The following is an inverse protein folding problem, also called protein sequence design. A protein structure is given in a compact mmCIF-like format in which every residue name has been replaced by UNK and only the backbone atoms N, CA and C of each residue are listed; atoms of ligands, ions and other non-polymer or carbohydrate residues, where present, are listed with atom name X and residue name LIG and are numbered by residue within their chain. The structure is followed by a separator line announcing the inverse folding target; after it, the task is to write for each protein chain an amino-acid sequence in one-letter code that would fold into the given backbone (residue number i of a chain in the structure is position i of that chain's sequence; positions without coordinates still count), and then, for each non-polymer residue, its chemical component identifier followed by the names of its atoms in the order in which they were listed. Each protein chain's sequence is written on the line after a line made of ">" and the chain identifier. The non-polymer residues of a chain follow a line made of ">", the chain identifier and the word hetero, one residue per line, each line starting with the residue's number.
data_IF_617609770019
#
_entry.id   IF_617609770019
#
_cell.length_a   1.000
_cell.length_b   1.000
_cell.length_c   1.000
_cell.angle_alpha   90.00
_cell.angle_beta   90.00
_cell.angle_gamma   90.00
#
_symmetry.space_group_name_H-M   'P 1'
#
loop_
_entity.id
_entity.type
_entity.pdbx_description
1 polymer ?
#
# COMPACT_ATOMS: atom_id res chain seq x y z
N UNK A 1 -41.22 -26.55 -1.38
CA UNK A 1 -40.93 -25.70 -2.63
C UNK A 1 -40.89 -24.27 -1.71
N UNK A 2 -41.22 -23.86 -0.33
CA UNK A 2 -41.70 -22.44 0.42
C UNK A 2 -39.92 -22.41 0.46
N UNK A 3 -39.19 -23.08 1.70
CA UNK A 3 -37.50 -23.08 1.95
C UNK A 3 -37.04 -22.53 0.77
N UNK A 4 -36.85 -23.30 -0.22
CA UNK A 4 -36.16 -22.73 -1.18
C UNK A 4 -35.78 -21.35 -1.95
N UNK A 5 -37.50 -21.04 -2.00
CA UNK A 5 -37.88 -19.67 -2.16
C UNK A 5 -37.35 -18.43 -1.04
N UNK A 6 -37.43 -18.82 -0.05
CA UNK A 6 -36.91 -17.91 1.00
C UNK A 6 -35.25 -17.77 1.21
N UNK A 7 -34.76 -18.59 1.17
CA UNK A 7 -33.41 -18.82 0.88
C UNK A 7 -32.45 -18.26 -0.08
N UNK A 8 -33.39 -17.97 -1.42
CA UNK A 8 -33.14 -17.72 -3.15
C UNK A 8 -33.05 -15.95 -2.50
N UNK A 9 -34.22 -15.59 -1.93
CA UNK A 9 -34.55 -14.23 -1.63
C UNK A 9 -33.47 -13.64 -0.79
N UNK A 10 -33.01 -14.22 0.25
CA UNK A 10 -31.89 -13.51 1.21
C UNK A 10 -30.77 -13.71 0.87
N UNK A 11 -30.27 -14.72 -0.53
CA UNK A 11 -29.13 -14.10 -1.02
C UNK A 11 -29.05 -13.39 -2.21
N UNK A 12 -30.25 -13.15 -2.61
CA UNK A 12 -29.76 -11.82 -3.65
C UNK A 12 -29.97 -10.86 -3.05
N UNK A 13 -30.85 -10.67 -1.55
CA UNK A 13 -30.87 -9.09 -0.83
C UNK A 13 -29.54 -9.00 -0.27
N UNK A 14 -28.49 -10.19 -0.12
CA UNK A 14 -27.37 -9.98 0.06
C UNK A 14 -26.23 -9.51 -0.89
N UNK A 15 -26.61 -10.58 -1.94
CA UNK A 15 -25.87 -9.73 -3.48
C UNK A 15 -26.13 -8.49 -3.66
N UNK A 16 -27.80 -7.69 -3.71
CA UNK A 16 -27.55 -6.33 -3.98
C UNK A 16 -27.20 -5.70 -2.84
N UNK A 17 -27.06 -5.68 -1.74
CA UNK A 17 -26.72 -4.70 -0.76
C UNK A 17 -25.10 -4.94 -1.04
N UNK A 18 -24.37 -5.99 -1.27
CA UNK A 18 -22.52 -5.97 -1.30
C UNK A 18 -22.44 -5.04 -2.73
N UNK A 19 -23.76 -4.98 -3.62
CA UNK A 19 -22.71 -4.05 -4.93
C UNK A 19 -23.57 -2.94 -4.74
N UNK A 20 -24.22 -2.57 -4.12
CA UNK A 20 -24.81 -1.09 -3.22
C UNK A 20 -23.40 -0.45 -3.14
N UNK A 21 -23.12 -1.29 -1.93
CA UNK A 21 -22.04 -1.04 -0.98
C UNK A 21 -20.70 -0.58 -1.94
N UNK A 22 -20.52 -1.47 -2.99
CA UNK A 22 -18.81 -1.45 -3.72
C UNK A 22 -19.33 -0.48 -4.61
N UNK A 23 -20.44 0.00 -4.91
CA UNK A 23 -20.60 1.48 -5.63
C UNK A 23 -20.60 2.15 -5.57
N UNK A 24 -21.43 2.67 -4.05
CA UNK A 24 -20.66 3.34 -2.88
C UNK A 24 -19.77 3.79 -2.61
N UNK A 25 -18.61 2.78 -2.19
CA UNK A 25 -17.44 2.93 -2.08
C UNK A 25 -16.51 3.52 -3.73
N UNK A 26 -16.51 3.09 -4.52
CA UNK A 26 -16.10 3.38 -5.08
C UNK A 26 -16.60 5.08 -5.56
N UNK A 27 -18.05 5.55 -5.41
CA UNK A 27 -18.71 6.96 -5.33
C UNK A 27 -17.74 7.97 -4.67
N UNK A 28 -18.33 7.32 -3.33
CA UNK A 28 -16.82 7.80 -2.44
C UNK A 28 -15.35 8.29 -2.47
N UNK A 29 -14.91 6.96 -2.96
CA UNK A 29 -13.35 7.56 -2.50
C UNK A 29 -13.21 8.15 -4.48
N UNK A 30 -13.69 8.19 -5.05
CA UNK A 30 -13.92 9.10 -6.16
C UNK A 30 -14.05 10.53 -6.09
N UNK A 31 -14.64 10.61 -4.73
CA UNK A 31 -15.01 12.11 -4.54
C UNK A 31 -14.14 12.58 -4.09
N UNK A 32 -13.16 11.84 -2.66
CA UNK A 32 -12.31 12.45 -1.56
C UNK A 32 -11.00 12.71 -2.59
N UNK A 33 -10.85 11.77 -3.67
CA UNK A 33 -9.64 11.87 -4.65
C UNK A 33 -9.91 12.70 -5.36
N UNK A 34 -11.07 13.74 -5.94
CA UNK A 34 -11.46 15.00 -6.42
C UNK A 34 -11.21 16.31 -5.57
N UNK A 35 -11.62 15.98 -4.76
CA UNK A 35 -12.67 17.31 -4.03
C UNK A 35 -11.84 18.12 -4.00
N UNK A 36 -10.66 18.58 -3.88
CA UNK A 36 -9.29 19.36 -3.35
C UNK A 36 -8.25 19.51 -4.14
N UNK A 37 -8.48 18.94 -6.07
CA UNK A 37 -7.69 18.43 -6.74
C UNK A 37 -6.99 19.48 -7.40
N UNK A 38 -8.56 20.79 -7.45
CA UNK A 38 -7.83 21.69 -8.61
C UNK A 38 -6.80 23.15 -7.92
N UNK A 39 -6.34 23.09 -6.74
CA UNK A 39 -5.31 23.58 -6.15
C UNK A 39 -4.08 24.11 -6.73
N UNK A 40 -3.62 25.28 -6.61
CA UNK A 40 -2.30 24.85 -7.32
C UNK A 40 -1.05 24.27 -6.61
N UNK A 41 -0.20 23.65 -7.77
CA UNK A 41 1.37 22.88 -6.98
C UNK A 41 2.00 23.40 -6.11
N UNK A 42 2.24 22.42 -5.14
CA UNK A 42 3.45 22.56 -4.20
C UNK A 42 4.52 22.35 -5.03
N UNK A 43 5.47 22.99 -4.22
CA UNK A 43 6.96 22.73 -4.76
C UNK A 43 7.11 21.60 -5.58
N UNK A 44 7.03 20.28 -4.41
CA UNK A 44 7.44 18.81 -5.01
C UNK A 44 6.68 18.69 -5.83
N UNK A 45 5.42 19.09 -6.33
CA UNK A 45 4.21 18.78 -7.40
C UNK A 45 5.03 19.67 -8.66
N UNK A 46 5.35 20.41 -8.68
CA UNK A 46 6.11 21.18 -9.34
C UNK A 46 7.21 20.56 -9.85
N UNK A 47 8.10 20.04 -9.63
CA UNK A 47 9.15 19.46 -9.72
C UNK A 47 8.59 17.98 -10.50
N UNK A 48 8.08 17.35 -9.63
CA UNK A 48 7.69 15.70 -10.25
C UNK A 48 6.92 16.05 -11.94
N UNK A 49 6.19 17.61 -12.19
CA UNK A 49 5.38 17.68 -13.19
C UNK A 49 6.50 18.16 -14.02
N UNK A 50 7.53 18.38 -14.04
CA UNK A 50 8.58 19.64 -14.82
C UNK A 50 9.45 18.47 -15.14
N UNK A 51 9.80 17.15 -14.04
CA UNK A 51 10.81 16.42 -14.74
C UNK A 51 10.07 14.80 -15.62
N UNK A 52 9.01 14.57 -15.66
CA UNK A 52 8.01 14.00 -16.69
C UNK A 52 7.16 14.36 -17.24
N UNK A 53 7.54 15.93 -17.36
CA UNK A 53 7.62 16.51 -18.82
C UNK A 53 8.58 16.41 -19.87
N UNK A 54 9.55 16.16 -19.18
CA UNK A 54 11.29 16.09 -19.93
C UNK A 54 10.64 15.10 -21.56
N UNK A 55 12.37 15.08 -21.95
CA UNK A 55 12.28 13.57 -22.73
C UNK A 55 12.69 12.41 -21.88
N UNK A 56 12.26 11.33 -22.71
CA UNK A 56 12.73 10.72 -21.65
C UNK A 56 14.21 10.07 -21.20
N UNK A 57 15.42 10.16 -22.02
CA UNK A 57 16.83 10.37 -22.01
C UNK A 57 16.85 11.85 -20.41
N UNK A 58 16.73 12.74 -20.31
CA UNK A 58 16.58 14.09 -19.86
C UNK A 58 15.77 14.07 -18.28
N UNK A 59 14.73 13.05 -18.35
CA UNK A 59 13.93 13.07 -16.58
C UNK A 59 14.19 11.35 -16.67
N UNK A 60 15.26 10.39 -16.84
CA UNK A 60 15.99 9.40 -16.32
C UNK A 60 17.64 10.11 -15.77
N UNK A 61 17.91 10.99 -16.58
CA UNK A 61 19.21 11.71 -16.11
C UNK A 61 18.93 12.83 -14.76
N UNK A 62 17.72 13.06 -14.75
CA UNK A 62 16.83 14.08 -13.47
C UNK A 62 16.64 13.56 -12.12
N UNK A 63 16.03 12.20 -12.75
CA UNK A 63 15.62 10.96 -11.67
C UNK A 63 17.00 10.11 -11.18
N UNK A 64 18.24 9.96 -11.75
CA UNK A 64 19.26 9.61 -11.04
C UNK A 64 20.00 10.57 -10.54
N UNK A 65 19.38 11.98 -10.46
CA UNK A 65 20.27 13.22 -9.67
C UNK A 65 19.42 13.61 -8.46
N UNK A 66 18.21 12.48 -8.17
CA UNK A 66 17.37 12.74 -7.44
C UNK A 66 17.36 11.58 -6.51
N UNK A 67 16.75 11.71 -5.06
CA UNK A 67 16.82 10.36 -4.06
C UNK A 67 15.58 9.96 -4.07
N UNK A 68 14.53 9.84 -5.24
CA UNK A 68 13.75 9.27 -5.62
C UNK A 68 13.49 8.05 -6.30
N UNK A 69 13.23 6.95 -6.21
CA UNK A 69 12.93 5.80 -7.92
C UNK A 69 11.82 6.42 -8.62
N UNK A 70 12.82 5.60 -9.80
CA UNK A 70 11.86 6.23 -11.31
C UNK A 70 10.27 5.59 -11.26
N UNK A 71 9.76 4.79 -10.41
CA UNK A 71 8.80 3.94 -11.08
C UNK A 71 7.48 5.23 -11.36
N UNK A 72 6.90 5.40 -10.33
CA UNK A 72 6.25 7.00 -10.21
C UNK A 72 6.17 7.93 -11.38
N UNK A 73 7.16 8.41 -11.23
CA UNK A 73 7.43 9.53 -12.92
C UNK A 73 7.40 8.87 -13.95
N UNK A 74 7.89 7.88 -14.10
CA UNK A 74 7.94 7.24 -15.56
C UNK A 74 6.31 6.98 -15.81
N UNK A 75 5.41 6.25 -15.01
CA UNK A 75 4.05 6.46 -14.75
C UNK A 75 3.51 7.80 -15.09
N UNK A 76 4.33 8.42 -14.16
CA UNK A 76 3.92 10.16 -14.75
C UNK A 76 3.96 10.42 -16.09
N UNK A 77 4.59 10.27 -16.57
CA UNK A 77 5.40 10.48 -18.04
C UNK A 77 4.66 10.26 -19.14
N UNK A 78 3.98 8.79 -18.88
CA UNK A 78 2.92 8.36 -19.74
C UNK A 78 1.38 9.17 -19.48
N UNK A 79 1.18 9.59 -17.94
CA UNK A 79 -0.10 10.02 -18.05
C UNK A 79 -0.34 11.33 -18.56
N UNK A 80 0.45 12.31 -18.36
CA UNK A 80 0.45 13.54 -18.81
C UNK A 80 0.65 13.78 -20.09
N UNK A 81 0.77 12.94 -21.02
CA UNK A 81 1.21 13.02 -22.37
C UNK A 81 -0.66 12.65 -23.13
N UNK A 82 -1.34 11.26 -22.36
CA UNK A 82 -2.51 11.48 -22.42
C UNK A 82 -3.39 12.23 -21.67
N UNK A 83 -3.21 13.27 -20.69
CA UNK A 83 -3.97 13.71 -20.37
C UNK A 83 -3.60 15.23 -19.75
N UNK A 84 -2.30 15.30 -20.24
CA UNK A 84 -2.30 16.94 -19.91
C UNK A 84 -1.57 17.33 -18.84
N UNK A 85 -0.96 18.61 -18.39
CA UNK A 85 -0.41 19.16 -17.22
C UNK A 85 -1.36 19.56 -16.24
N UNK A 86 -2.12 19.76 -16.36
CA UNK A 86 -3.46 20.54 -15.32
C UNK A 86 -3.32 19.85 -14.50
N UNK A 87 -3.44 20.07 -13.04
CA UNK A 87 -3.50 20.21 -11.66
C UNK A 87 -4.03 18.44 -11.43
N UNK A 88 -5.83 18.81 -11.87
CA UNK A 88 -6.32 17.45 -11.69
C UNK A 88 -6.35 16.70 -12.82
N UNK A 89 -5.69 16.69 -13.82
CA UNK A 89 -4.98 15.80 -14.82
C UNK A 89 -3.89 15.01 -14.09
N UNK A 90 -3.37 15.52 -13.57
CA UNK A 90 -2.18 14.75 -12.79
C UNK A 90 -2.05 14.34 -11.86
N UNK A 91 -2.89 15.13 -10.58
CA UNK A 91 -3.59 14.37 -9.78
C UNK A 91 -4.32 13.23 -9.52
N UNK A 92 -5.28 12.81 -10.95
CA UNK A 92 -6.02 12.01 -11.29
C UNK A 92 -5.06 10.67 -10.98
N UNK A 93 -3.82 10.84 -11.36
CA UNK A 93 -3.30 9.61 -11.35
C UNK A 93 -3.16 8.88 -9.74
N UNK A 94 -2.59 9.92 -9.26
CA UNK A 94 -2.63 9.23 -7.10
C UNK A 94 -3.80 8.80 -6.95
N UNK A 95 -4.89 10.03 -7.32
CA UNK A 95 -6.69 9.52 -6.87
C UNK A 95 -6.63 8.13 -7.68
N UNK A 96 -6.19 7.72 -8.88
CA UNK A 96 -6.38 6.44 -9.49
C UNK A 96 -6.05 5.29 -8.25
N UNK A 97 -4.69 5.69 -7.77
CA UNK A 97 -3.91 4.44 -6.90
C UNK A 97 -4.77 4.70 -6.06
N UNK A 98 -5.53 5.74 -5.21
CA UNK A 98 -6.06 5.75 -3.90
C UNK A 98 -7.02 5.00 -3.87
N UNK A 99 -7.87 5.05 -5.13
CA UNK A 99 -9.14 4.61 -5.35
C UNK A 99 -8.76 2.36 -5.36
N UNK A 100 -7.85 2.03 -5.93
CA UNK A 100 -7.43 0.91 -6.33
C UNK A 100 -7.13 0.59 -4.39
N UNK A 101 -6.71 0.92 -3.88
CA UNK A 101 -5.95 0.44 -2.67
C UNK A 101 -7.24 0.53 -1.44
N UNK A 102 -8.56 1.10 -1.87
CA UNK A 102 -9.63 1.12 -1.20
C UNK A 102 -10.40 0.09 -1.42
N UNK A 103 -10.12 -0.80 -2.85
CA UNK A 103 -10.51 -1.90 -3.04
C UNK A 103 -9.41 -2.81 -2.42
N UNK A 104 -8.51 -2.69 -3.10
CA UNK A 104 -7.57 -3.84 -2.21
C UNK A 104 -7.29 -3.83 -1.14
N UNK A 105 -7.41 -3.37 0.07
CA UNK A 105 -7.89 -2.88 1.34
C UNK A 105 -9.37 -3.93 1.59
N UNK A 106 -10.48 -2.97 0.72
CA UNK A 106 -11.20 -4.31 1.31
C UNK A 106 -11.48 -5.88 0.55
N UNK A 107 -10.78 -6.18 -0.28
CA UNK A 107 -9.82 -7.25 -0.67
C UNK A 107 -9.13 -8.40 0.33
N UNK A 108 -8.47 -7.46 0.81
CA UNK A 108 -7.46 -8.02 2.16
C UNK A 108 -8.87 -8.60 2.99
N UNK A 109 -9.70 -7.48 3.67
CA UNK A 109 -10.91 -7.62 4.89
C UNK A 109 -11.65 -9.15 4.10
N UNK A 110 -12.12 -8.91 3.07
CA UNK A 110 -13.17 -10.38 2.69
C UNK A 110 -12.05 -11.67 2.21
N UNK A 111 -10.82 -11.30 2.41
CA UNK A 111 -9.72 -12.78 2.21
C UNK A 111 -10.15 -13.25 3.69
N UNK A 112 -9.79 -12.41 4.72
CA UNK A 112 -9.69 -12.91 6.19
C UNK A 112 -10.58 -12.47 6.62
N UNK A 113 -11.95 -12.10 6.82
CA UNK A 113 -12.89 -11.90 7.68
C UNK A 113 -14.61 -11.74 7.05
N UNK A 114 -15.29 -11.25 7.47
CA UNK A 114 -16.78 -11.08 6.83
C UNK A 114 -17.27 -9.94 5.73
N UNK A 115 -17.99 -9.96 5.04
CA UNK A 115 -18.20 -8.97 3.88
C UNK A 115 -18.56 -7.40 4.87
N UNK A 116 -19.04 -7.19 6.02
CA UNK A 116 -19.10 -6.64 6.83
C UNK A 116 -18.17 -6.11 7.17
N UNK A 117 -17.05 -6.79 8.37
CA UNK A 117 -15.83 -6.06 8.43
C UNK A 117 -14.79 -6.19 7.29
N UNK A 118 -15.10 -6.65 6.08
CA UNK A 118 -14.30 -6.25 5.02
C UNK A 118 -14.33 -4.41 4.60
N UNK A 119 -15.87 -4.12 5.00
CA UNK A 119 -16.18 -2.36 4.27
C UNK A 119 -15.87 -1.72 5.48
N UNK A 120 -16.46 -2.23 5.93
CA UNK A 120 -15.50 -1.26 7.91
C UNK A 120 -13.89 -1.33 7.28
N UNK A 121 -13.07 -1.82 7.19
CA UNK A 121 -11.91 -1.95 6.60
C UNK A 121 -11.26 -0.65 5.41
N UNK A 122 -12.41 -1.22 4.35
CA UNK A 122 -12.27 -0.13 3.34
C UNK A 122 -12.95 1.30 3.74
N UNK A 123 -13.71 1.39 4.49
CA UNK A 123 -14.16 2.37 4.91
C UNK A 123 -13.05 3.51 5.65
N UNK A 124 -12.42 2.83 6.88
CA UNK A 124 -11.14 3.77 7.73
C UNK A 124 -10.07 3.64 6.68
N UNK A 125 -9.72 3.22 5.92
CA UNK A 125 -9.07 3.56 4.75
C UNK A 125 -9.33 5.05 3.75
N UNK A 126 -10.31 4.49 3.15
CA UNK A 126 -11.23 5.63 2.49
C UNK A 126 -11.07 7.28 2.99
N UNK A 127 -11.58 6.60 4.47
CA UNK A 127 -11.85 8.06 5.47
C UNK A 127 -10.48 8.52 6.03
N UNK A 128 -9.15 7.99 5.58
CA UNK A 128 -7.83 7.94 6.14
C UNK A 128 -7.20 9.29 5.54
N UNK A 129 -6.95 10.42 6.71
CA UNK A 129 -6.33 11.81 6.07
C UNK A 129 -5.27 11.37 5.24
N UNK A 130 -4.22 10.71 6.09
CA UNK A 130 -3.24 10.30 5.21
C UNK A 130 -3.65 9.91 3.90
N UNK A 131 -4.23 8.87 3.45
CA UNK A 131 -4.80 8.28 2.19
C UNK A 131 -5.74 9.24 1.59
N UNK A 132 -6.18 10.36 2.05
CA UNK A 132 -6.82 11.21 1.12
C UNK A 132 -5.89 11.91 0.68
N UNK A 133 -4.56 12.50 1.53
CA UNK A 133 -3.34 13.41 1.27
C UNK A 133 -2.76 13.20 0.32
N UNK A 134 -2.56 11.36 0.37
CA UNK A 134 -1.86 10.90 -0.87
C UNK A 134 -2.34 10.83 -2.19
N UNK A 135 -3.46 10.68 -2.18
CA UNK A 135 -4.15 11.14 -3.57
C UNK A 135 -4.69 12.14 -4.17
N UNK A 136 -4.06 13.60 -3.08
CA UNK A 136 -4.91 14.94 -3.81
C UNK A 136 -3.09 15.41 -3.70
N UNK A 137 -1.27 14.73 -3.84
CA UNK A 137 -0.38 15.04 -4.26
C UNK A 137 0.04 14.09 -5.51
N UNK A 138 0.25 14.72 -6.38
CA UNK A 138 1.07 14.34 -7.79
C UNK A 138 2.37 14.17 -7.27
N UNK A 139 2.66 12.71 -6.40
CA UNK A 139 3.45 12.24 -6.13
C UNK A 139 3.58 10.73 -5.66
N UNK A 140 4.48 9.79 -5.57
CA UNK A 140 4.35 8.46 -5.36
C UNK A 140 4.09 7.74 -4.10
N UNK A 141 3.49 8.69 -3.08
CA UNK A 141 2.86 8.42 -1.96
C UNK A 141 1.21 7.31 -1.91
N UNK A 142 0.23 7.47 -3.00
CA UNK A 142 -0.71 6.86 -3.41
C UNK A 142 -0.19 5.60 -3.88
N UNK A 143 0.35 5.72 -4.98
CA UNK A 143 1.13 4.36 -5.72
C UNK A 143 1.84 3.32 -4.46
N UNK A 144 2.73 3.90 -3.42
CA UNK A 144 3.63 3.05 -2.47
C UNK A 144 2.67 2.64 -1.65
N UNK A 145 1.16 3.14 -1.23
CA UNK A 145 0.48 2.92 -0.62
C UNK A 145 -0.40 1.18 -1.30
N UNK A 146 -0.80 1.88 -2.49
CA UNK A 146 -1.59 0.45 -3.10
C UNK A 146 -0.42 -0.87 -3.21
N UNK A 147 0.54 -0.43 -3.56
CA UNK A 147 1.67 -1.05 -3.32
C UNK A 147 1.86 -2.29 -2.68
N UNK A 148 1.93 -1.11 -1.22
CA UNK A 148 2.40 -2.03 0.27
C UNK A 148 1.16 -2.89 0.68
N UNK A 149 -0.37 -2.40 0.26
CA UNK A 149 -1.84 -2.94 0.51
C UNK A 149 -1.00 -4.11 -0.62
N UNK A 150 -1.36 -4.48 -1.65
CA UNK A 150 -1.07 -5.55 -2.55
C UNK A 150 -0.19 -6.40 -2.07
N UNK A 151 1.07 -6.03 -1.88
CA UNK A 151 2.23 -6.54 -1.32
C UNK A 151 2.19 -7.65 0.35
N UNK A 152 1.23 -6.83 0.82
CA UNK A 152 0.96 -7.08 2.24
C UNK A 152 -0.06 -8.08 1.67
N UNK A 153 -1.34 -8.42 0.82
CA UNK A 153 -2.40 -8.93 0.88
C UNK A 153 -2.11 -10.01 0.07
N UNK A 154 -1.16 -10.30 -0.74
CA UNK A 154 -0.61 -11.51 -1.49
C UNK A 154 0.32 -11.97 -0.40
N UNK A 155 0.97 -11.35 0.82
CA UNK A 155 2.18 -12.40 1.59
C UNK A 155 1.28 -12.50 2.62
N UNK A 156 -0.11 -12.45 2.74
CA UNK A 156 -1.22 -13.35 3.81
C UNK A 156 -1.65 -14.19 3.25
N UNK A 157 -1.92 -14.12 1.33
CA UNK A 157 -2.50 -15.42 1.22
C UNK A 157 -1.31 -16.30 0.91
N UNK A 158 -0.07 -16.00 1.22
CA UNK A 158 1.17 -16.81 1.10
C UNK A 158 1.02 -17.73 2.11
N UNK A 159 0.71 -16.60 2.90
CA UNK A 159 1.16 -17.96 4.66
C UNK A 159 0.12 -17.74 5.56
N UNK A 160 -0.96 -17.37 5.57
CA UNK A 160 -2.14 -17.50 6.83
C UNK A 160 -2.89 -18.51 5.74
N UNK A 161 -3.57 -17.67 4.90
CA UNK A 161 -4.32 -19.06 4.04
C UNK A 161 -3.78 -19.64 2.43
N UNK A 162 -2.30 -20.39 2.68
CA UNK A 162 -1.74 -20.40 1.56
C UNK A 162 -2.34 -21.08 0.47
N UNK A 163 -2.89 -20.72 -0.83
CA UNK A 163 -3.14 -20.95 -2.08
C UNK A 163 -1.91 -21.39 -2.55
N UNK A 164 -1.92 -22.04 -3.52
CA UNK A 164 -0.19 -22.91 -4.62
C UNK A 164 -1.05 -22.26 -5.25
N UNK A 165 -0.34 -21.16 -5.79
CA UNK A 165 -0.91 -20.25 -7.54
C UNK A 165 0.81 -19.71 -7.58
N UNK A 166 0.98 -19.71 -8.50
CA UNK A 166 2.42 -19.86 -9.70
C UNK A 166 1.77 -18.47 -10.10
N UNK A 167 0.92 -18.04 -10.62
CA UNK A 167 0.18 -16.51 -10.73
C UNK A 167 0.19 -15.66 -9.78
N UNK A 168 -0.03 -15.96 -8.17
CA UNK A 168 0.02 -15.47 -7.47
C UNK A 168 1.50 -14.81 -6.72
N UNK A 169 2.13 -16.25 -6.60
CA UNK A 169 3.50 -16.07 -6.27
C UNK A 169 4.35 -14.99 -7.30
N UNK A 170 4.19 -15.14 -8.91
CA UNK A 170 4.41 -14.18 -9.78
C UNK A 170 4.34 -12.66 -9.26
N UNK A 171 3.06 -12.79 -9.27
CA UNK A 171 2.15 -11.07 -8.83
C UNK A 171 3.29 -10.88 -7.40
N UNK A 172 3.73 -11.47 -6.20
CA UNK A 172 4.13 -10.77 -5.20
C UNK A 172 5.11 -10.26 -5.12
N UNK A 173 6.00 -10.97 -6.05
CA UNK A 173 7.15 -10.79 -6.65
C UNK A 173 7.53 -9.52 -7.71
N UNK A 174 6.36 -9.29 -8.86
CA UNK A 174 6.33 -8.10 -9.31
C UNK A 174 5.70 -6.76 -8.90
N UNK A 175 4.64 -7.22 -7.88
CA UNK A 175 4.67 -5.99 -6.56
C UNK A 175 5.34 -5.16 -5.68
N UNK A 176 6.36 -6.20 -5.38
CA UNK A 176 7.43 -5.96 -4.47
C UNK A 176 8.70 -5.59 -5.20
N UNK A 177 9.06 -6.11 -6.68
CA UNK A 177 9.70 -5.30 -7.39
C UNK A 177 9.41 -3.51 -7.53
N UNK A 178 7.90 -3.70 -8.22
CA UNK A 178 7.58 -2.31 -8.49
C UNK A 178 7.19 -1.10 -7.10
N UNK A 179 7.29 -2.09 -6.21
CA UNK A 179 7.61 -1.11 -4.82
C UNK A 179 8.66 -0.76 -4.23
N UNK A 180 9.88 -1.54 -4.60
CA UNK A 180 11.38 -1.38 -4.21
C UNK A 180 11.45 0.16 -5.63
N UNK A 181 11.16 0.51 -6.52
CA UNK A 181 11.02 1.15 -7.69
C UNK A 181 10.37 2.44 -7.32
N UNK A 182 9.23 2.54 -6.21
CA UNK A 182 8.39 3.61 -5.93
C UNK A 182 9.33 4.47 -4.82
N UNK A 183 9.84 4.11 -3.75
CA UNK A 183 10.12 4.77 -2.53
C UNK A 183 11.14 3.71 -1.67
N UNK A 184 11.89 4.62 -0.98
CA UNK A 184 13.30 3.70 -0.26
C UNK A 184 11.89 3.08 0.81
N UNK A 185 11.16 3.77 1.17
CA UNK A 185 10.20 3.50 2.36
C UNK A 185 9.75 1.93 2.30
N UNK A 186 9.22 1.36 1.18
CA UNK A 186 9.20 0.13 0.80
C UNK A 186 9.83 -1.22 1.35
N UNK A 187 11.18 -0.80 1.36
CA UNK A 187 12.11 -1.46 2.06
C UNK A 187 11.74 -1.88 3.73
N UNK A 188 10.99 -0.32 3.92
CA UNK A 188 10.42 -0.79 5.74
C UNK A 188 9.72 -1.90 5.31
N UNK A 189 8.29 -2.23 4.58
CA UNK A 189 7.76 -3.12 4.16
C UNK A 189 8.11 -4.46 3.78
N UNK A 190 9.24 -4.61 3.33
CA UNK A 190 10.02 -6.14 3.20
C UNK A 190 10.50 -6.31 4.42
N UNK A 191 11.09 -5.71 4.95
CA UNK A 191 12.18 -5.94 6.50
C UNK A 191 10.80 -6.28 7.19
N UNK A 192 9.70 -5.55 7.36
CA UNK A 192 9.06 -5.95 8.41
C UNK A 192 8.26 -7.64 7.87
N UNK A 193 8.00 -7.73 6.96
CA UNK A 193 7.40 -9.27 6.05
C UNK A 193 8.27 -9.97 6.79
N UNK A 194 9.63 -9.62 6.64
CA UNK A 194 10.87 -10.85 7.14
C UNK A 194 10.84 -11.49 8.01
N UNK A 195 10.59 -9.91 9.35
CA UNK A 195 10.49 -10.10 10.82
C UNK A 195 9.50 -11.03 10.88
N UNK A 196 8.36 -10.81 10.00
CA UNK A 196 7.02 -11.26 10.77
C UNK A 196 7.39 -12.95 10.01
N UNK A 197 7.49 -12.88 8.65
CA UNK A 197 7.94 -14.66 8.38
C UNK A 197 8.89 -15.48 9.47
N UNK A 198 10.25 -14.80 9.39
CA UNK A 198 10.78 -15.19 10.83
C UNK A 198 10.02 -15.79 12.14
N UNK A 199 9.68 -14.60 12.74
CA UNK A 199 9.07 -14.59 14.34
C UNK A 199 7.66 -15.64 13.92
N UNK A 200 7.01 -16.15 13.18
CA UNK A 200 5.60 -16.49 13.14
C UNK A 200 5.31 -17.62 11.79
N UNK A 201 5.99 -17.43 11.23
CA UNK A 201 5.87 -18.28 9.72
C UNK A 201 7.07 -19.19 9.11
N UNK A 202 7.94 -19.93 10.32
CA UNK A 202 9.38 -19.98 10.16
C UNK A 202 9.00 -21.39 9.28
N UNK A 203 7.90 -21.80 9.40
CA UNK A 203 7.78 -23.54 9.04
C UNK A 203 6.69 -23.37 7.90
N UNK A 204 6.34 -22.27 7.46
CA UNK A 204 5.96 -22.10 6.24
C UNK A 204 6.07 -21.43 4.97
N UNK A 205 6.59 -22.53 4.02
CA UNK A 205 7.23 -22.31 2.91
C UNK A 205 8.45 -21.15 2.60
N UNK A 206 9.49 -21.35 3.80
CA UNK A 206 10.27 -20.73 4.11
C UNK A 206 11.16 -20.76 2.82
N UNK A 207 11.83 -21.40 1.86
CA UNK A 207 12.12 -21.57 0.75
C UNK A 207 12.01 -20.74 -0.28
N UNK A 208 10.37 -21.16 -0.37
CA UNK A 208 9.54 -20.29 -1.44
C UNK A 208 9.55 -18.57 -1.02
N UNK A 209 9.31 -18.07 0.31
CA UNK A 209 9.66 -16.69 0.70
C UNK A 209 11.22 -16.12 0.86
N UNK A 210 11.85 -16.96 1.07
CA UNK A 210 13.51 -16.54 0.61
C UNK A 210 13.77 -16.15 -0.86
N UNK A 211 13.71 -17.26 -1.83
CA UNK A 211 13.53 -17.12 -3.37
C UNK A 211 12.55 -16.08 -3.44
N UNK A 212 11.15 -15.70 -3.24
CA UNK A 212 10.70 -14.10 -3.40
C UNK A 212 11.05 -13.22 -2.97
N UNK A 213 11.66 -12.87 -1.97
CA UNK A 213 12.82 -11.76 -1.25
C UNK A 213 14.00 -11.43 -2.03
N UNK A 214 14.36 -12.49 -2.36
CA UNK A 214 15.36 -12.73 -3.65
C UNK A 214 15.39 -11.97 -4.80
N UNK A 215 14.21 -12.72 -5.27
CA UNK A 215 14.06 -12.24 -6.84
C UNK A 215 13.03 -11.03 -6.59
N UNK A 216 12.45 -10.80 -5.96
CA UNK A 216 12.00 -9.06 -5.48
C UNK A 216 13.43 -7.75 -5.29
N UNK A 217 14.18 -8.48 -4.81
CA UNK A 217 15.11 -7.24 -4.46
C UNK A 217 16.54 -7.19 -5.75
N UNK A 218 16.69 -8.63 -6.48
CA UNK A 218 17.81 -8.30 -7.44
C UNK A 218 17.49 -7.30 -8.53
N UNK A 219 16.33 -6.98 -9.04
CA UNK A 219 16.37 -6.07 -9.60
C UNK A 219 16.36 -4.70 -9.65
N UNK A 220 16.34 -4.04 -8.31
CA UNK A 220 16.50 -2.65 -7.53
C UNK A 220 18.16 -3.03 -7.86
N UNK A 221 18.71 -3.90 -6.82
CA UNK A 221 20.26 -3.73 -6.34
C UNK A 221 21.20 -4.00 -7.54
N UNK A 222 20.45 -4.24 -8.96
CA UNK A 222 20.91 -4.14 -9.96
C UNK A 222 21.56 -3.22 -11.21
N UNK A 223 19.96 -2.46 -10.81
CA UNK A 223 19.28 -0.89 -11.36
C UNK A 223 19.58 0.08 -10.84
N UNK A 224 19.53 -0.01 -9.22
CA UNK A 224 19.10 1.09 -9.03
C UNK A 224 19.70 1.77 -7.55
N UNK A 225 20.38 0.46 -6.77
CA UNK A 225 21.21 0.51 -5.77
C UNK A 225 23.05 1.53 -6.08
N UNK A 226 23.37 1.28 -7.29
CA UNK A 226 24.73 1.86 -7.32
C UNK A 226 24.11 3.28 -7.60
N UNK A 227 22.59 3.65 -8.18
CA UNK A 227 22.70 5.29 -8.14
C UNK A 227 21.98 5.73 -6.84
N UNK A 228 21.80 5.19 -6.31
CA UNK A 228 21.44 5.05 -4.47
C UNK A 228 22.50 5.58 -3.77
N UNK A 229 23.45 4.79 -3.74
CA UNK A 229 25.38 5.02 -3.18
C UNK A 229 25.72 6.16 -3.73
N UNK A 230 25.48 6.53 -5.34
CA UNK A 230 26.15 7.93 -5.35
C UNK A 230 24.81 9.57 -5.14
N UNK A 231 23.62 8.83 -4.93
CA UNK A 231 22.86 9.99 -4.67
C UNK A 231 22.99 10.38 -2.97
N UNK A 232 23.94 9.53 -1.89
CA UNK A 232 23.71 9.58 -0.70
C UNK A 232 25.06 10.55 -0.37
N UNK A 233 26.15 10.17 -1.36
CA UNK A 233 27.42 11.26 -1.16
C UNK A 233 27.28 12.78 -2.06
N UNK A 234 26.34 12.78 -2.70
CA UNK A 234 25.85 14.27 -2.84
C UNK A 234 24.52 15.21 -2.38
N UNK A 235 23.15 14.12 -1.27
CA UNK A 235 22.79 14.99 -0.81
C UNK A 235 22.64 15.29 0.55
N UNK A 236 24.14 15.72 0.95
CA UNK A 236 24.68 16.06 2.50
C UNK A 236 24.57 17.56 2.52
N UNK A 237 24.42 18.22 0.78
CA UNK A 237 24.74 19.64 0.92
C UNK A 237 23.09 19.93 0.73
N UNK A 238 22.18 19.21 0.13
CA UNK A 238 20.79 19.70 -0.47
C UNK A 238 19.67 19.64 0.89
N UNK A 239 20.59 18.88 1.75
CA UNK A 239 19.70 18.65 2.97
C UNK A 239 19.98 19.34 4.11
N UNK A 240 21.03 20.52 4.03
CA UNK A 240 21.45 21.17 5.40
C UNK A 240 20.62 22.57 5.77
N UNK A 241 19.21 22.63 4.61
CA UNK A 241 18.08 23.51 5.31
C UNK A 241 17.37 22.52 5.88
N UNK A 242 17.51 21.34 6.06
CA UNK A 242 16.31 20.72 6.82
C UNK A 242 16.73 20.56 8.50
N UNK A 243 16.33 21.05 9.30
CA UNK A 243 16.69 20.46 11.02
C UNK A 243 16.72 19.01 11.32
N UNK A 244 17.93 18.70 11.67
CA UNK A 244 18.08 17.29 11.97
C UNK A 244 17.28 16.89 13.04
N UNK A 245 16.24 15.60 12.71
CA UNK A 245 15.63 15.51 13.79
C UNK A 245 15.81 14.38 14.92
N UNK A 246 14.83 15.58 16.03
CA UNK A 246 15.52 15.21 17.64
C UNK A 246 14.54 14.40 17.68
N UNK A 247 14.48 13.45 19.12
CA UNK A 247 13.70 12.41 19.45
C UNK A 247 11.96 12.89 20.01
N UNK A 248 11.98 14.25 20.12
CA UNK A 248 10.77 14.78 20.18
C UNK A 248 9.97 14.58 18.93
N UNK A 249 10.88 14.58 17.52
CA UNK A 249 9.64 14.31 16.60
C UNK A 249 8.93 12.92 16.26
N UNK A 250 9.78 12.09 16.77
CA UNK A 250 9.04 10.85 17.10
C UNK A 250 7.60 10.20 17.43
N UNK A 251 7.31 11.71 18.46
CA UNK A 251 6.41 11.61 19.14
C UNK A 251 4.96 11.91 18.09
N UNK A 252 5.93 13.33 17.83
CA UNK A 252 4.84 13.84 16.36
C UNK A 252 4.68 13.00 15.38
N UNK A 253 5.61 12.26 15.15
CA UNK A 253 5.28 11.14 13.70
C UNK A 253 4.23 10.22 14.41
N UNK A 254 4.34 9.45 15.63
CA UNK A 254 3.37 8.45 16.23
C UNK A 254 2.19 9.19 16.07
N UNK A 255 2.03 10.49 16.46
CA UNK A 255 0.74 11.23 16.12
C UNK A 255 0.19 11.32 15.33
N UNK A 256 0.90 12.18 14.05
CA UNK A 256 0.43 11.98 13.08
C UNK A 256 -0.05 10.97 12.15
N UNK A 257 0.73 9.56 12.47
CA UNK A 257 0.59 8.64 11.39
C UNK A 257 -0.46 8.18 12.55
N UNK A 258 -0.73 7.92 13.78
CA UNK A 258 -1.87 6.88 14.07
C UNK A 258 -2.93 8.07 14.81
N UNK A 259 -3.15 9.27 14.93
CA UNK A 259 -3.92 9.97 14.96
C UNK A 259 -4.73 9.32 16.27
N UNK A 260 -6.39 9.48 16.15
CA UNK A 260 -7.10 9.02 17.42
C UNK A 260 -6.27 7.45 17.78
N UNK A 261 -5.80 6.59 16.79
CA UNK A 261 -5.84 5.03 16.89
C UNK A 261 -5.07 5.11 18.27
N UNK A 262 -4.54 5.64 18.50
CA UNK A 262 -3.40 5.70 19.75
C UNK A 262 -4.02 6.01 21.06
N UNK A 263 -4.91 6.86 20.97
CA UNK A 263 -5.88 6.76 21.94
C UNK A 263 -6.32 5.45 22.33
N UNK A 264 -6.96 4.33 21.76
CA UNK A 264 -7.81 3.03 21.36
C UNK A 264 -6.72 2.07 21.34
N UNK A 265 -5.44 2.54 20.71
CA UNK A 265 -4.48 1.32 20.92
C UNK A 265 -4.12 0.08 22.30
N UNK A 266 -4.28 1.25 23.28
CA UNK A 266 -3.72 0.79 25.00
C UNK A 266 -5.23 -0.23 25.17
N UNK A 267 -6.21 0.47 24.65
CA UNK A 267 -7.54 -0.61 24.72
C UNK A 267 -7.37 -1.59 23.92
N UNK A 268 -7.18 -1.71 22.93
CA UNK A 268 -7.11 -2.67 21.89
C UNK A 268 -6.06 -3.70 22.36
N UNK A 269 -5.10 -3.46 23.00
CA UNK A 269 -3.27 -4.64 23.92
C UNK A 269 -4.29 -4.69 24.66
N UNK A 270 -4.82 -3.84 24.97
CA UNK A 270 -5.68 -4.21 26.54
C UNK A 270 -6.68 -5.91 26.25
N UNK A 271 -7.62 -5.68 25.56
CA UNK A 271 -8.68 -6.38 24.68
C UNK A 271 -8.18 -7.36 24.82
N UNK A 272 -7.01 -6.79 23.45
CA UNK A 272 -6.06 -8.08 23.04
C UNK A 272 -5.35 -8.99 24.09
N UNK A 273 -4.71 -8.74 25.02
CA UNK A 273 -4.14 -9.20 26.11
C UNK A 273 -5.59 -9.96 26.71
N UNK A 274 -6.53 -9.12 26.76
CA UNK A 274 -7.67 -10.41 28.46
C UNK A 274 -8.33 -11.06 27.50
N UNK A 275 -8.90 -10.82 25.92
CA UNK A 275 -9.14 -11.80 25.02
C UNK A 275 -8.21 -12.79 24.53
N UNK A 276 -6.70 -12.83 24.85
CA UNK A 276 -6.01 -13.75 25.50
C UNK A 276 -4.87 -14.32 23.64
N UNK A 277 -3.92 -14.44 23.76
CA UNK A 277 -2.83 -15.31 23.20
C UNK A 277 -3.75 -16.88 23.13
N UNK A 278 -4.84 -16.96 24.16
CA UNK A 278 -6.29 -18.26 23.59
C UNK A 278 -6.43 -18.41 22.18
N UNK A 279 -6.93 -16.76 21.95
CA UNK A 279 -7.46 -17.00 20.00
C UNK A 279 -6.10 -17.19 19.10
N UNK A 280 -4.87 -16.86 19.65
CA UNK A 280 -3.70 -16.96 18.99
C UNK A 280 -3.52 -18.08 18.33
N UNK A 281 -3.31 -19.03 19.88
CA UNK A 281 -3.14 -20.62 20.12
C UNK A 281 -4.70 -21.42 19.38
N UNK A 282 -5.89 -20.93 18.72
CA UNK A 282 -6.70 -21.34 18.32
C UNK A 282 -6.80 -21.12 17.10
N UNK A 283 -6.15 -20.26 16.37
CA UNK A 283 -5.69 -19.52 15.27
C UNK A 283 -4.27 -21.10 14.65
N UNK A 284 -3.39 -20.64 15.93
CA UNK A 284 -2.09 -21.59 15.66
C UNK A 284 -2.93 -23.09 15.34
N UNK A 285 -3.34 -23.25 16.34
CA UNK A 285 -4.36 -24.81 16.03
C UNK A 285 -5.00 -25.19 15.42
N UNK A 286 -5.69 -24.23 14.52
CA UNK A 286 -6.44 -24.12 13.54
C UNK A 286 -5.47 -25.03 12.20
N UNK A 287 -4.58 -24.26 12.36
CA UNK A 287 -3.27 -24.70 10.84
C UNK A 287 -2.15 -25.56 11.34
N UNK A 288 -2.05 -26.05 12.48
CA UNK A 288 -1.00 -26.77 13.13
C UNK A 288 -1.45 -28.25 13.09
N UNK A 289 -3.00 -28.25 13.18
CA UNK A 289 -3.78 -29.93 13.58
C UNK A 289 -3.89 -30.04 11.84
N UNK A 290 -3.96 -28.98 10.59
CA UNK A 290 -4.28 -29.40 9.54
C UNK A 290 -3.52 -29.67 8.58
N UNK A 291 -2.05 -29.30 8.35
CA UNK A 291 -1.44 -29.56 7.58
C UNK A 291 -0.70 -30.53 7.30
N UNK A 292 -0.78 -31.41 6.07
CA UNK A 292 -0.40 -32.97 6.02
C UNK A 292 1.12 -33.12 6.32
#
# INVERSE_FOLDING_TARGET
>A
MTSNHHSQEIQDSRRTVTRVSLVLLLLCSSFFALYNSNTAYSSDEVWSVKTSSLNYSSEMAALKADIHPPLYYQLLYVWIRVFGTREQAVRSLSGLFYILSVFAVYGIGRDLYESKTAMLCAAIYLTSPLAILSAQFARMYALLSLLSTLSTWLYLQFTIKPRDSRLRFALYILVNILGTFTHVAFFFLLFAQIVCHLLFYRRVRMMRFVAAMGLSLVPYVFLWAPVLLGQIGHSAEGLAWVKRPGLSMMGDLFLLYGGAFWLVLPVLLYLWWRSGFASWRKFSKIHIISLP
#
